data_IF_816962251842
#
_entry.id   IF_816962251842
#
_cell.length_a   1.000
_cell.length_b   1.000
_cell.length_c   1.000
_cell.angle_alpha   90.00
_cell.angle_beta   90.00
_cell.angle_gamma   90.00
#
_symmetry.space_group_name_H-M   'P 1'
#
loop_
_entity.id
_entity.type
_entity.pdbx_description
1 polymer ?
#
# COMPACT_ATOMS: atom_id res chain seq x y z
N UNK A 1 -1.34 24.91 25.77
CA UNK A 1 -0.88 23.34 25.47
C UNK A 1 -1.65 22.34 25.48
N UNK A 2 -1.86 21.33 24.51
CA UNK A 2 -2.70 20.81 23.76
C UNK A 2 -3.60 19.45 25.04
N UNK A 3 -4.98 19.73 25.39
CA UNK A 3 -5.59 19.02 26.51
C UNK A 3 -6.49 17.93 25.80
N UNK A 4 -6.68 17.27 26.75
CA UNK A 4 -8.24 16.77 26.16
C UNK A 4 -8.14 15.83 25.23
N UNK A 5 -8.84 15.44 24.33
CA UNK A 5 -9.22 15.22 23.10
C UNK A 5 -7.82 15.36 22.45
N UNK A 6 -7.39 16.60 22.09
CA UNK A 6 -6.04 17.27 21.30
C UNK A 6 -5.21 16.49 21.51
N UNK A 7 -4.67 15.99 21.83
CA UNK A 7 -3.56 14.84 22.56
C UNK A 7 -3.43 14.12 21.61
N UNK A 8 -4.48 13.46 21.08
CA UNK A 8 -4.71 12.22 20.06
C UNK A 8 -4.35 12.14 18.64
N UNK A 9 -4.11 13.92 18.50
CA UNK A 9 -3.85 14.05 17.00
C UNK A 9 -2.52 14.46 17.06
N UNK A 10 -1.69 15.26 18.26
CA UNK A 10 -0.67 15.90 17.78
C UNK A 10 0.08 14.79 17.93
N UNK A 11 1.38 15.38 16.70
CA UNK A 11 2.57 14.88 16.09
C UNK A 11 3.34 13.68 17.19
N UNK A 12 3.64 14.43 18.66
CA UNK A 12 3.97 13.58 19.77
C UNK A 12 3.55 12.19 19.74
N UNK A 13 1.98 11.71 19.51
CA UNK A 13 1.40 10.22 19.43
C UNK A 13 2.06 9.23 18.65
N UNK A 14 2.52 10.29 17.64
CA UNK A 14 3.28 9.01 16.44
C UNK A 14 4.49 8.23 17.31
N UNK A 15 5.12 8.72 17.77
CA UNK A 15 6.22 8.35 18.03
C UNK A 15 5.70 7.04 19.24
N UNK A 16 4.87 7.04 20.10
CA UNK A 16 4.19 6.07 21.17
C UNK A 16 3.60 5.01 20.22
N UNK A 17 3.08 5.32 18.93
CA UNK A 17 2.19 4.10 18.05
C UNK A 17 3.69 3.52 17.45
N UNK A 18 4.70 4.16 17.05
CA UNK A 18 5.88 3.84 16.48
C UNK A 18 7.12 2.49 17.78
N UNK A 19 6.50 3.10 18.25
CA UNK A 19 7.44 2.56 19.79
C UNK A 19 6.64 1.02 20.05
N UNK A 20 5.17 1.29 19.69
CA UNK A 20 4.42 -0.18 20.14
C UNK A 20 4.48 -1.05 18.80
N UNK A 21 4.38 -0.40 17.57
CA UNK A 21 4.47 -1.13 16.57
C UNK A 21 6.31 -1.91 16.30
N UNK A 22 7.04 -1.31 16.89
CA UNK A 22 8.41 -2.06 16.89
C UNK A 22 8.79 -3.09 17.91
N UNK A 23 8.12 -2.51 18.83
CA UNK A 23 7.98 -3.35 20.77
C UNK A 23 7.43 -4.60 20.38
N UNK A 24 6.33 -4.80 20.15
CA UNK A 24 5.06 -5.33 20.45
C UNK A 24 5.63 -7.06 19.64
N UNK A 25 5.12 -7.79 20.31
CA UNK A 25 4.91 -9.12 19.43
C UNK A 25 3.36 -9.55 18.86
N UNK A 26 2.71 -9.05 19.62
CA UNK A 26 1.12 -9.66 20.02
C UNK A 26 0.63 -8.70 18.60
N UNK A 27 -0.04 -9.78 17.85
CA UNK A 27 -1.04 -8.86 16.72
C UNK A 27 -1.94 -8.45 16.87
N UNK A 28 -2.63 -8.36 17.95
CA UNK A 28 -4.24 -7.40 17.78
C UNK A 28 -3.68 -6.15 18.57
N UNK A 29 -2.21 -5.92 19.10
CA UNK A 29 -1.74 -4.52 19.90
C UNK A 29 -1.33 -3.61 18.51
N UNK A 30 -0.53 -4.66 17.40
CA UNK A 30 0.25 -4.60 16.27
C UNK A 30 -0.66 -3.68 15.30
N UNK A 31 -1.89 -4.46 14.97
CA UNK A 31 -3.09 -3.93 14.30
C UNK A 31 -3.23 -2.67 14.77
N UNK A 32 -4.16 -2.56 16.66
CA UNK A 32 -4.63 -1.57 16.80
C UNK A 32 -3.72 -0.40 17.13
N UNK A 33 -2.11 -0.22 16.74
CA UNK A 33 -1.28 0.72 16.69
C UNK A 33 -1.33 0.96 15.37
N UNK A 34 -1.14 0.45 14.14
CA UNK A 34 -1.55 0.52 12.66
C UNK A 34 -2.39 1.37 12.01
N UNK A 35 -3.59 0.53 12.53
CA UNK A 35 -5.12 1.15 12.57
C UNK A 35 -5.08 2.29 13.21
N UNK A 36 -4.27 3.20 14.67
CA UNK A 36 -4.45 4.38 15.23
C UNK A 36 -3.23 5.37 14.07
N UNK A 37 -2.56 5.03 13.37
CA UNK A 37 -1.76 6.01 12.33
C UNK A 37 -2.91 5.93 11.22
N UNK A 38 -3.46 4.91 10.87
CA UNK A 38 -4.27 5.05 9.86
C UNK A 38 -5.22 5.80 9.77
N UNK A 39 -6.14 5.90 11.14
CA UNK A 39 -7.04 6.60 11.25
C UNK A 39 -6.21 8.69 11.84
N UNK A 40 -5.25 8.56 11.71
CA UNK A 40 -4.50 9.73 12.05
C UNK A 40 -4.08 10.37 10.96
N UNK A 41 -3.68 9.48 9.69
CA UNK A 41 -3.08 10.04 8.58
C UNK A 41 -4.02 10.33 7.51
N UNK A 42 -5.48 9.85 7.99
CA UNK A 42 -6.75 9.87 7.12
C UNK A 42 -6.93 11.19 6.87
N UNK A 43 -7.43 11.95 5.29
CA UNK A 43 -7.85 13.20 4.85
C UNK A 43 -7.10 14.27 5.14
N UNK A 44 -7.72 15.18 4.63
CA UNK A 44 -7.53 16.77 4.12
C UNK A 44 -7.08 17.27 4.95
N UNK A 45 -7.03 17.20 6.62
CA UNK A 45 -6.95 18.12 7.30
C UNK A 45 -5.51 18.32 7.74
N UNK A 46 -5.35 19.68 8.55
CA UNK A 46 -4.02 20.05 8.86
C UNK A 46 -3.25 19.18 9.71
N UNK A 47 -3.43 18.60 10.74
CA UNK A 47 -3.50 17.45 11.54
C UNK A 47 -2.59 16.34 10.96
N UNK A 48 -3.75 15.80 10.09
CA UNK A 48 -3.14 14.51 9.14
C UNK A 48 -1.57 14.73 8.37
N UNK A 49 -1.90 16.03 7.87
CA UNK A 49 -0.33 16.38 6.96
C UNK A 49 0.64 16.35 8.06
N UNK A 50 0.55 17.07 9.20
CA UNK A 50 1.39 17.31 10.31
C UNK A 50 1.89 15.33 10.97
N UNK A 51 1.01 14.58 10.69
CA UNK A 51 1.04 13.09 11.48
C UNK A 51 1.98 12.11 10.05
N UNK A 52 1.39 12.86 8.57
CA UNK A 52 1.79 12.02 7.17
C UNK A 52 3.83 12.47 7.19
N UNK A 53 4.43 13.35 7.65
CA UNK A 53 5.25 14.07 7.53
C UNK A 53 5.85 13.76 9.05
N UNK A 54 5.29 13.65 9.94
CA UNK A 54 6.10 12.65 11.44
C UNK A 54 6.13 11.62 11.83
N UNK A 55 5.36 11.03 10.74
CA UNK A 55 5.36 9.17 10.67
C UNK A 55 6.82 9.04 9.77
N UNK A 56 7.10 10.11 8.65
CA UNK A 56 8.17 9.84 7.69
C UNK A 56 9.42 10.37 8.57
N UNK A 57 9.25 11.85 9.29
CA UNK A 57 10.92 12.23 10.37
C UNK A 57 11.49 11.29 11.43
N UNK A 58 10.39 10.07 11.75
CA UNK A 58 10.18 9.19 12.97
C UNK A 58 10.92 8.21 12.63
N UNK A 59 11.17 8.07 11.12
CA UNK A 59 11.47 6.68 10.46
C UNK A 59 10.65 5.50 10.32
N UNK A 60 9.26 6.00 10.65
CA UNK A 60 8.21 4.82 10.61
C UNK A 60 7.65 4.21 9.39
N UNK A 61 8.23 5.04 8.24
CA UNK A 61 7.69 4.20 7.18
C UNK A 61 8.46 2.90 6.76
N UNK A 62 9.93 2.85 7.02
CA UNK A 62 10.51 1.70 7.26
C UNK A 62 10.02 0.54 8.14
N UNK A 63 9.34 0.68 9.58
CA UNK A 63 8.54 -0.03 10.02
C UNK A 63 7.56 -0.62 10.01
N UNK A 64 6.86 0.07 9.03
CA UNK A 64 5.31 -0.24 8.71
C UNK A 64 5.84 -1.20 7.21
N UNK A 65 6.44 -0.71 6.50
CA UNK A 65 6.60 -1.89 5.43
C UNK A 65 7.28 -3.02 5.80
N UNK A 66 8.04 -3.02 7.18
CA UNK A 66 8.23 -4.24 7.56
C UNK A 66 7.34 -5.34 8.19
N UNK A 67 6.28 -4.78 8.65
CA UNK A 67 5.21 -5.24 9.00
C UNK A 67 4.14 -5.68 8.17
N UNK A 68 4.28 -5.49 7.22
CA UNK A 68 3.89 -5.98 5.31
C UNK A 68 4.26 -7.69 5.72
N UNK A 69 4.97 -7.89 5.90
CA UNK A 69 5.76 -9.32 6.37
C UNK A 69 5.19 -9.96 7.52
N UNK A 70 4.12 -9.41 8.19
CA UNK A 70 3.23 -10.30 9.31
C UNK A 70 2.40 -11.37 8.67
N UNK A 71 2.20 -12.31 9.69
CA UNK A 71 1.40 -13.47 9.48
C UNK A 71 0.23 -13.12 9.37
N UNK A 72 -0.04 -12.33 10.58
CA UNK A 72 -1.21 -11.76 10.52
C UNK A 72 -2.14 -10.92 9.79
N UNK A 73 -3.14 -11.39 9.13
CA UNK A 73 -3.91 -10.93 7.84
C UNK A 73 -4.61 -9.54 8.26
N UNK A 74 -4.47 -9.29 9.73
CA UNK A 74 -5.45 -8.37 9.96
C UNK A 74 -4.05 -6.74 10.39
N UNK A 75 -3.52 -7.23 10.97
CA UNK A 75 -1.49 -6.70 10.48
C UNK A 75 -1.62 -6.55 9.12
N UNK A 76 -1.41 -6.85 8.31
CA UNK A 76 -1.26 -6.71 6.86
C UNK A 76 -2.56 -5.83 6.11
N UNK A 77 -3.30 -6.10 6.50
CA UNK A 77 -4.49 -4.74 6.25
C UNK A 77 -4.40 -3.93 6.95
N UNK A 78 -4.37 -3.37 8.08
CA UNK A 78 -4.37 -2.36 8.81
C UNK A 78 -3.06 -1.08 8.30
N UNK A 79 -1.93 -1.96 7.95
CA UNK A 79 -0.73 -1.58 7.65
C UNK A 79 -0.78 -0.81 6.23
N UNK A 80 -1.39 -1.74 5.12
CA UNK A 80 -1.84 -1.07 4.05
C UNK A 80 -2.41 -0.25 4.06
N UNK A 81 -3.65 0.29 4.70
CA UNK A 81 -4.11 1.06 4.63
C UNK A 81 -3.67 2.45 5.32
N UNK A 82 -2.82 2.06 5.97
CA UNK A 82 -1.63 2.91 6.79
C UNK A 82 -0.34 3.93 5.84
N UNK A 83 -0.72 2.78 4.93
CA UNK A 83 0.76 2.88 4.09
C UNK A 83 -0.04 3.87 2.91
N UNK A 84 -0.96 3.64 2.57
CA UNK A 84 -1.87 4.39 1.55
C UNK A 84 -2.18 5.99 2.23
N UNK A 85 -2.54 6.02 3.32
CA UNK A 85 -3.00 7.47 3.69
C UNK A 85 -1.41 7.88 3.74
N UNK A 86 -0.59 7.58 4.22
CA UNK A 86 0.56 8.23 4.16
C UNK A 86 1.32 8.55 3.18
N UNK A 87 0.97 7.67 1.91
CA UNK A 87 1.33 8.25 0.34
C UNK A 87 0.28 9.33 -0.14
N UNK A 88 -0.70 9.61 0.94
CA UNK A 88 -1.11 11.18 0.09
C UNK A 88 0.38 12.23 0.56
N UNK A 89 1.02 12.17 1.32
CA UNK A 89 1.97 13.30 1.03
C UNK A 89 3.60 12.64 0.12
N UNK A 90 3.24 13.39 -0.77
CA UNK A 90 4.44 13.52 -2.08
C UNK A 90 5.54 12.88 -1.58
N UNK A 91 6.36 13.62 -0.77
CA UNK A 91 7.73 12.74 -0.03
C UNK A 91 7.62 11.35 0.51
N UNK A 92 6.34 11.58 0.92
CA UNK A 92 5.96 9.95 1.67
C UNK A 92 5.72 8.68 0.32
N UNK A 93 5.29 8.90 -0.94
CA UNK A 93 4.80 8.38 -1.64
C UNK A 93 6.35 7.62 -2.52
N UNK A 94 6.73 9.07 -2.91
CA UNK A 94 8.31 8.47 -3.23
C UNK A 94 9.12 7.71 -2.91
N UNK A 95 9.43 7.69 -1.67
CA UNK A 95 10.20 7.13 -0.44
C UNK A 95 9.35 5.84 -0.90
N UNK A 96 7.83 5.28 -0.35
CA UNK A 96 7.44 4.23 -0.41
C UNK A 96 7.46 3.62 -1.76
N UNK A 97 7.38 4.15 -2.78
CA UNK A 97 7.24 3.52 -4.28
C UNK A 97 8.44 3.56 -4.02
N UNK A 98 9.77 3.75 -3.81
CA UNK A 98 10.89 3.41 -3.87
C UNK A 98 11.44 1.55 -3.14
N UNK A 99 10.94 1.40 -2.03
CA UNK A 99 11.69 0.38 -1.55
C UNK A 99 10.22 -0.57 -0.89
N UNK A 100 9.21 0.25 -0.77
CA UNK A 100 8.14 -1.16 0.02
C UNK A 100 7.63 -1.39 -1.39
N UNK A 101 7.58 -1.37 -3.09
CA UNK A 101 6.70 -1.64 -3.96
C UNK A 101 6.83 -3.25 -4.44
N UNK A 102 8.03 -4.05 -3.85
CA UNK A 102 8.32 -5.81 -3.58
C UNK A 102 7.28 -6.01 -2.38
N UNK A 103 7.61 -5.40 -1.22
CA UNK A 103 6.88 -5.73 -0.46
C UNK A 103 4.86 -6.01 -0.52
N UNK A 104 4.21 -4.80 -1.49
CA UNK A 104 2.90 -4.89 -1.43
C UNK A 104 2.66 -5.69 -2.67
N UNK A 105 3.65 -6.40 -3.68
CA UNK A 105 3.51 -7.06 -4.64
C UNK A 105 3.71 -8.47 -3.83
N UNK A 106 4.42 -8.49 -3.34
CA UNK A 106 4.59 -10.25 -2.77
C UNK A 106 3.35 -10.36 -1.72
N UNK A 107 2.66 -9.34 -1.15
CA UNK A 107 0.95 -9.33 -0.55
C UNK A 107 0.01 -9.99 -1.57
N UNK A 108 0.17 -9.59 -2.98
CA UNK A 108 -0.67 -9.71 -3.88
C UNK A 108 -0.65 -11.68 -3.87
N UNK A 109 -2.21 -12.64 -4.16
CA UNK A 109 -1.88 -13.71 -4.38
C UNK A 109 -1.42 -13.81 -5.69
N UNK A 110 -0.41 -15.37 -5.64
CA UNK A 110 -0.13 -15.71 -7.33
C UNK A 110 -0.23 -17.32 -7.06
N UNK A 111 -0.95 -17.70 -7.83
CA UNK A 111 -1.10 -19.31 -8.33
C UNK A 111 -0.19 -20.28 -8.02
N UNK A 112 1.39 -19.57 -8.66
CA UNK A 112 2.69 -20.09 -8.25
C UNK A 112 3.54 -20.57 -6.97
N UNK A 113 2.73 -19.78 -6.28
CA UNK A 113 3.51 -19.31 -4.81
C UNK A 113 2.98 -20.10 -3.64
N UNK A 114 3.53 -21.78 -3.73
CA UNK A 114 2.85 -21.94 -2.56
C UNK A 114 2.93 -21.89 -1.22
N UNK A 115 4.05 -20.55 -1.21
CA UNK A 115 3.63 -19.83 0.25
C UNK A 115 3.37 -18.46 0.24
N UNK A 116 2.15 -18.08 -0.84
CA UNK A 116 1.10 -17.08 -0.97
C UNK A 116 0.45 -17.36 0.19
N UNK A 117 0.56 -16.05 1.15
CA UNK A 117 -0.49 -16.12 2.52
C UNK A 117 -2.11 -16.14 2.33
N UNK A 118 -2.58 -16.66 2.82
CA UNK A 118 -4.15 -17.18 2.29
C UNK A 118 -4.23 -15.69 2.65
N UNK A 119 -4.44 -14.63 2.49
CA UNK A 119 -5.02 -13.11 2.66
C UNK A 119 -6.44 -13.05 2.19
N UNK A 120 -7.22 -12.41 3.18
CA UNK A 120 -8.46 -12.16 2.83
C UNK A 120 -8.43 -11.35 1.89
N UNK A 121 -9.95 -11.47 0.87
CA UNK A 121 -10.27 -10.15 0.32
C UNK A 121 -10.20 -8.86 0.51
N UNK A 122 -10.17 -8.92 1.69
CA UNK A 122 -10.52 -7.34 1.92
C UNK A 122 -8.70 -6.15 2.07
N UNK A 123 -8.07 -7.57 2.26
CA UNK A 123 -6.45 -7.79 2.62
C UNK A 123 -5.70 -7.18 1.43
N UNK A 124 -6.37 -8.03 0.61
CA UNK A 124 -6.11 -7.87 -1.16
C UNK A 124 -6.32 -6.46 -1.60
N UNK A 125 -7.55 -6.35 -1.68
CA UNK A 125 -8.23 -4.92 -1.56
C UNK A 125 -7.13 -3.92 -0.87
N UNK A 126 -7.07 -3.98 0.18
CA UNK A 126 -6.26 -3.19 0.63
C UNK A 126 -5.14 -2.82 -0.40
N UNK A 127 -4.15 -4.04 -0.35
CA UNK A 127 -2.94 -3.89 -1.12
C UNK A 127 -3.05 -3.38 -2.51
N UNK A 128 -4.06 -3.85 -3.35
CA UNK A 128 -4.21 -3.57 -4.73
C UNK A 128 -4.35 -1.68 -4.61
N UNK A 129 -5.08 -1.33 -3.49
CA UNK A 129 -5.92 -0.02 -3.37
C UNK A 129 -4.47 0.96 -3.07
N UNK A 130 -3.74 0.56 -1.97
CA UNK A 130 -2.21 1.05 -1.61
C UNK A 130 -1.13 0.97 -2.47
N UNK A 131 -1.17 -0.09 -4.02
CA UNK A 131 -0.11 0.13 -5.01
C UNK A 131 -0.95 1.28 -6.11
N UNK A 132 -2.16 0.90 -5.99
CA UNK A 132 -2.84 1.81 -7.12
C UNK A 132 -2.55 3.54 -6.38
N UNK A 133 -2.90 4.31 -5.22
CA UNK A 133 -2.62 5.14 -4.45
C UNK A 133 -1.01 6.05 -4.51
N UNK A 134 -0.31 4.56 -4.54
CA UNK A 134 1.40 5.22 -4.49
C UNK A 134 1.86 5.45 -6.31
N UNK A 135 0.87 4.78 -7.34
CA UNK A 135 1.97 4.80 -8.68
C UNK A 135 0.62 6.10 -9.21
N UNK A 136 -0.66 6.63 -8.90
CA UNK A 136 -1.11 7.67 -9.02
C UNK A 136 -0.14 8.65 -8.82
N UNK A 137 -0.31 9.81 -10.67
CA UNK A 137 0.55 10.67 -10.27
C UNK A 137 2.46 10.79 -9.96
N UNK A 138 2.70 9.44 -10.00
CA UNK A 138 4.09 8.64 -10.27
C UNK A 138 4.35 7.93 -11.24
N UNK A 139 5.16 8.16 -12.63
CA UNK A 139 5.37 7.32 -13.08
C UNK A 139 6.84 6.71 -13.11
N UNK A 140 7.09 7.16 -12.08
CA UNK A 140 8.47 6.64 -11.27
C UNK A 140 8.16 5.23 -10.42
N UNK A 141 6.97 5.32 -9.41
CA UNK A 141 6.17 4.42 -8.66
C UNK A 141 5.72 3.54 -9.97
N UNK A 142 5.50 3.75 -10.79
CA UNK A 142 4.84 2.81 -11.84
C UNK A 142 5.77 1.90 -12.64
N UNK A 143 7.21 2.74 -12.62
CA UNK A 143 7.95 1.71 -13.11
C UNK A 143 8.87 0.54 -12.21
N UNK A 144 8.78 1.39 -11.02
CA UNK A 144 9.23 0.39 -9.50
C UNK A 144 8.02 -0.87 -9.70
N UNK A 145 6.74 -0.72 -9.97
CA UNK A 145 5.82 -1.41 -10.00
C UNK A 145 6.02 -2.65 -11.40
N UNK A 146 6.46 -1.98 -12.09
CA UNK A 146 7.09 -3.02 -13.44
C UNK A 146 7.83 -3.95 -12.92
N UNK A 147 9.16 -3.26 -12.48
CA UNK A 147 10.47 -3.94 -12.29
C UNK A 147 10.10 -5.18 -11.00
N UNK A 148 9.00 -5.04 -10.26
CA UNK A 148 8.76 -6.09 -8.87
C UNK A 148 8.35 -7.30 -9.65
N UNK A 149 7.77 -7.59 -10.90
CA UNK A 149 7.00 -8.79 -11.74
C UNK A 149 5.07 -8.59 -11.24
N UNK A 150 5.12 -6.90 -11.08
CA UNK A 150 3.93 -6.68 -9.97
C UNK A 150 2.69 -6.79 -11.07
N UNK A 151 3.24 -6.62 -12.50
CA UNK A 151 2.19 -6.70 -13.62
C UNK A 151 1.77 -8.27 -13.97
N UNK A 152 2.57 -9.11 -14.11
CA UNK A 152 1.89 -10.53 -14.25
C UNK A 152 1.12 -10.81 -12.75
N UNK A 153 0.64 -11.04 -11.95
CA UNK A 153 0.05 -10.64 -10.70
C UNK A 153 -1.09 -10.40 -11.17
N UNK A 154 -0.70 -9.11 -10.83
CA UNK A 154 -2.09 -7.98 -11.31
C UNK A 154 -2.92 -8.47 -12.20
N UNK A 155 -2.79 -8.56 -13.59
CA UNK A 155 -3.35 -9.50 -14.83
C UNK A 155 -3.88 -10.90 -14.44
N UNK A 156 -2.88 -11.68 -13.69
CA UNK A 156 -3.62 -12.50 -13.18
C UNK A 156 -4.95 -12.74 -12.32
N UNK A 157 -4.81 -11.67 -11.34
CA UNK A 157 -6.33 -11.30 -10.69
C UNK A 157 -7.00 -10.23 -11.43
N UNK A 158 -6.96 -9.87 -11.99
CA UNK A 158 -8.23 -9.07 -13.07
C UNK A 158 -8.49 -9.81 -13.87
N UNK A 159 -8.16 -11.52 -14.20
CA UNK A 159 -8.62 -12.10 -14.90
C UNK A 159 -9.41 -12.90 -14.51
N UNK A 160 -8.87 -13.63 -13.44
CA UNK A 160 -9.04 -15.14 -12.49
C UNK A 160 -9.60 -15.11 -11.44
N UNK A 161 -9.32 -13.98 -10.52
CA UNK A 161 -10.15 -13.59 -9.04
C UNK A 161 -11.60 -14.14 -9.06
N UNK A 162 -12.13 -14.58 -8.50
CA UNK A 162 -13.69 -15.12 -8.26
C UNK A 162 -14.48 -14.03 -7.62
N UNK A 163 -13.65 -12.74 -6.89
CA UNK A 163 -13.97 -11.56 -5.99
C UNK A 163 -14.09 -10.44 -7.45
N UNK A 164 -15.04 -10.00 -7.53
CA UNK A 164 -15.12 -8.60 -8.28
C UNK A 164 -14.53 -7.37 -7.63
N UNK A 165 -14.50 -7.52 -6.18
CA UNK A 165 -13.41 -5.82 -5.70
C UNK A 165 -12.47 -6.73 -6.00
N UNK A 166 -11.75 -7.71 -5.95
CA UNK A 166 -10.21 -7.67 -6.25
C UNK A 166 -10.34 -7.91 -7.74
N UNK A 167 -10.75 -8.16 -8.77
CA UNK A 167 -10.73 -7.41 -10.47
C UNK A 167 -10.74 -6.74 -10.48
N UNK A 168 -11.86 -5.22 -9.70
CA UNK A 168 -11.72 -4.03 -9.87
C UNK A 168 -10.55 -3.29 -9.57
N UNK A 169 -10.17 -3.85 -8.28
CA UNK A 169 -9.10 -3.32 -7.96
C UNK A 169 -7.86 -3.17 -8.31
N UNK A 170 -7.78 -4.13 -9.19
CA UNK A 170 -6.44 -5.11 -10.17
C UNK A 170 -6.21 -3.98 -11.35
N UNK A 171 -7.38 -3.98 -11.62
CA UNK A 171 -8.01 -3.55 -12.51
C UNK A 171 -7.51 -1.95 -13.34
N UNK A 172 -7.92 -1.32 -12.21
CA UNK A 172 -7.58 -0.08 -11.98
C UNK A 172 -6.01 0.46 -12.04
N UNK A 173 -5.09 -0.73 -10.87
CA UNK A 173 -3.72 -0.31 -10.77
C UNK A 173 -3.58 -0.17 -12.64
N UNK A 174 -3.88 -1.29 -13.14
CA UNK A 174 -3.45 -1.88 -14.86
C UNK A 174 -3.95 -0.46 -15.87
N UNK A 175 -4.80 0.14 -15.10
CA UNK A 175 -5.15 1.09 -16.08
C UNK A 175 -4.28 2.43 -15.57
N UNK A 176 -4.29 2.64 -14.71
CA UNK A 176 -2.71 3.66 -14.13
C UNK A 176 -1.77 2.80 -15.00
N UNK A 177 -1.31 2.71 -14.48
CA UNK A 177 0.15 1.81 -15.57
C UNK A 177 0.10 2.16 -16.81
N UNK A 178 -0.84 1.72 -17.45
CA UNK A 178 -1.23 1.65 -18.78
C UNK A 178 -1.72 3.38 -19.41
N UNK A 179 -1.66 4.06 -18.65
CA UNK A 179 -2.19 5.67 -18.62
C UNK A 179 -0.87 6.61 -18.94
N UNK A 180 0.32 5.86 -18.67
CA UNK A 180 1.54 6.46 -18.52
C UNK A 180 2.37 6.29 -20.30
N UNK A 181 1.89 6.93 -20.62
CA UNK A 181 2.91 6.93 -22.70
C UNK A 181 3.98 6.18 -22.42
N UNK A 182 4.99 6.83 -21.65
CA UNK A 182 6.49 6.56 -21.59
C UNK A 182 6.83 4.79 -21.33
N UNK A 183 5.53 4.28 -20.36
CA UNK A 183 6.01 2.89 -19.83
C UNK A 183 5.41 2.15 -20.62
N UNK A 184 4.61 2.33 -22.04
CA UNK A 184 4.04 1.58 -22.71
C UNK A 184 5.18 0.64 -23.34
N UNK A 185 6.39 1.50 -24.16
CA UNK A 185 6.76 1.01 -25.04
C UNK A 185 7.61 -0.48 -23.99
N UNK A 186 8.44 -0.27 -22.49
CA UNK A 186 8.88 -1.32 -21.82
C UNK A 186 7.98 -2.29 -21.88
N UNK A 187 6.28 -2.25 -21.09
CA UNK A 187 6.00 -3.36 -21.10
C UNK A 187 5.41 -3.93 -22.56
N UNK A 188 5.61 -3.14 -23.53
CA UNK A 188 5.06 -3.80 -24.86
C UNK A 188 6.29 -4.91 -25.11
N UNK A 189 7.66 -4.59 -25.19
CA UNK A 189 8.65 -5.73 -25.39
C UNK A 189 9.00 -6.25 -24.08
N UNK A 190 7.77 -6.51 -22.99
CA UNK A 190 7.92 -7.82 -22.37
C UNK A 190 6.71 -8.62 -22.30
N UNK A 191 6.24 -8.12 -23.38
CA UNK A 191 4.56 -9.17 -24.32
C UNK A 191 3.61 -8.40 -23.58
N UNK A 192 3.46 -7.61 -22.82
CA UNK A 192 2.13 -6.57 -22.43
C UNK A 192 1.32 -6.01 -23.62
N UNK A 193 0.24 -6.03 -23.72
CA UNK A 193 -0.46 -5.20 -24.88
C UNK A 193 -1.93 -4.74 -23.80
N UNK A 194 -2.21 -3.58 -24.64
CA UNK A 194 -3.70 -2.72 -24.11
C UNK A 194 -4.75 -3.82 -23.64
N UNK A 195 -4.68 -5.10 -23.85
CA UNK A 195 -5.99 -6.16 -24.05
C UNK A 195 -5.49 -6.82 -22.37
N UNK A 196 -4.36 -6.36 -22.26
CA UNK A 196 -4.39 -6.90 -20.52
C UNK A 196 -4.60 -6.43 -19.52
N UNK A 197 -4.80 -4.59 -20.25
CA UNK A 197 -5.21 -3.41 -19.44
C UNK A 197 -6.12 -2.70 -19.39
N UNK A 198 -7.18 -3.50 -20.46
CA UNK A 198 -8.60 -3.56 -20.01
C UNK A 198 -9.65 -3.89 -19.54
N UNK A 199 -10.55 -3.42 -18.75
CA UNK A 199 -11.51 -4.18 -17.99
C UNK A 199 -12.30 -4.77 -19.09
N UNK A 200 -12.81 -5.97 -19.04
CA UNK A 200 -13.76 -6.05 -19.83
C UNK A 200 -15.20 -5.81 -19.27
N UNK A 201 -16.09 -4.46 -19.68
CA UNK A 201 -16.78 -4.23 -19.05
C UNK A 201 -18.25 -5.13 -19.25
#
# INVERSE_FOLDING_TARGET
PPAGFELLYQPDVVRLYLSILTESQNFNTLEAAAGALQNLSAGNWTWSTYIRATVRKERGLPVLVELLQSDSDKVVRAVSIALRNLSMDRRNKDLIGSYAMSELVRNLPSRQQRSAKNLEEDTVVAVLNTIHEIITDSSENARSLIQTQGIQKLVAISKSSQSPRETKAASHVLQMIWSYKELRNALQKDGWNKSHFQVKM
#
